data_IF_153041783902
#
_entry.id   IF_153041783902
#
_cell.length_a   1.000
_cell.length_b   1.000
_cell.length_c   1.000
_cell.angle_alpha   90.00
_cell.angle_beta   90.00
_cell.angle_gamma   90.00
#
_symmetry.space_group_name_H-M   'P 1'
#
loop_
_entity.id
_entity.type
_entity.pdbx_description
1 polymer ?
#
# COMPACT_ATOMS: atom_id res chain seq x y z
N UNK A 1 11.01 6.71 -20.66
CA UNK A 1 11.70 7.39 -19.49
C UNK A 1 13.23 7.98 -19.55
N UNK A 2 13.29 9.33 -19.20
CA UNK A 2 14.93 9.77 -19.24
C UNK A 2 15.88 9.13 -18.26
N UNK A 3 17.11 8.14 -18.47
CA UNK A 3 17.75 7.60 -17.64
C UNK A 3 18.14 8.58 -16.76
N UNK A 4 18.45 10.25 -17.23
CA UNK A 4 19.23 11.39 -16.38
C UNK A 4 18.43 11.84 -15.60
N UNK A 5 16.88 11.69 -15.75
CA UNK A 5 15.75 12.11 -14.41
C UNK A 5 15.80 11.50 -13.69
N UNK A 6 15.85 10.20 -13.95
CA UNK A 6 15.45 9.17 -12.77
C UNK A 6 16.05 8.95 -11.43
N UNK A 7 17.23 9.61 -11.81
CA UNK A 7 18.50 9.78 -10.51
C UNK A 7 18.16 10.65 -9.92
N UNK A 8 17.17 11.64 -9.93
CA UNK A 8 16.85 12.79 -9.32
C UNK A 8 15.44 12.43 -8.80
N UNK A 9 15.05 11.82 -9.46
CA UNK A 9 13.09 11.44 -9.02
C UNK A 9 13.30 10.77 -7.35
N UNK A 10 12.27 11.76 -6.84
CA UNK A 10 12.00 10.57 -5.13
C UNK A 10 10.89 10.35 -5.15
N UNK A 11 10.93 9.01 -5.03
CA UNK A 11 9.80 8.37 -4.85
C UNK A 11 8.58 9.11 -3.52
N UNK A 12 7.50 9.25 -3.88
CA UNK A 12 6.23 9.87 -3.61
C UNK A 12 5.79 8.90 -2.38
N UNK A 13 6.26 8.71 -1.26
CA UNK A 13 5.68 8.28 -0.13
C UNK A 13 5.69 8.93 0.77
N UNK A 14 5.10 10.16 1.03
CA UNK A 14 4.81 11.26 2.05
C UNK A 14 5.24 10.31 3.81
N UNK A 15 4.81 8.99 4.19
CA UNK A 15 4.74 8.76 5.46
C UNK A 15 6.56 8.31 5.64
N UNK A 16 7.00 7.89 4.76
CA UNK A 16 8.19 7.39 4.82
C UNK A 16 9.40 8.30 3.76
N UNK A 17 9.37 9.20 3.42
CA UNK A 17 10.26 10.00 2.60
C UNK A 17 9.40 11.83 2.67
N UNK A 18 9.11 12.13 3.43
CA UNK A 18 8.13 13.30 3.32
C UNK A 18 9.62 14.60 3.67
N UNK A 19 10.68 13.80 4.12
CA UNK A 19 11.68 15.08 4.12
C UNK A 19 12.65 15.30 2.88
N UNK A 20 12.58 13.93 2.47
CA UNK A 20 13.06 14.22 0.84
C UNK A 20 12.10 14.59 -0.37
N UNK A 21 10.90 14.29 0.00
CA UNK A 21 10.11 14.94 -0.83
C UNK A 21 9.75 16.50 -0.68
N UNK A 22 10.26 17.79 0.17
CA UNK A 22 9.98 18.58 0.37
C UNK A 22 11.59 19.27 -0.55
N UNK A 23 11.25 19.81 -1.05
CA UNK A 23 12.05 20.80 -2.05
C UNK A 23 12.35 19.57 -3.26
N UNK A 24 11.70 18.54 -3.22
CA UNK A 24 11.90 17.66 -5.11
C UNK A 24 11.27 18.17 -6.08
N UNK A 25 12.66 18.15 -6.95
CA UNK A 25 11.86 18.85 -8.20
C UNK A 25 10.72 17.69 -9.23
N UNK A 26 11.30 16.24 -8.87
CA UNK A 26 10.73 15.70 -9.44
C UNK A 26 10.11 13.97 -8.36
N UNK A 27 9.20 14.19 -7.99
CA UNK A 27 8.29 12.68 -7.00
C UNK A 27 7.70 12.36 -8.37
N UNK A 28 8.37 10.74 -8.10
CA UNK A 28 7.87 9.38 -8.96
C UNK A 28 6.65 9.42 -7.65
N UNK A 29 5.25 9.50 -8.12
CA UNK A 29 4.20 8.93 -6.97
C UNK A 29 4.18 7.44 -7.35
N UNK A 30 4.09 6.55 -6.29
CA UNK A 30 3.85 5.26 -6.17
C UNK A 30 2.55 4.84 -6.72
N UNK A 31 2.46 3.85 -7.21
CA UNK A 31 1.98 2.76 -7.91
C UNK A 31 0.77 2.42 -6.72
N UNK A 32 -0.68 1.71 -6.88
CA UNK A 32 -1.70 1.67 -5.90
C UNK A 32 -1.55 0.25 -5.07
N UNK A 33 -0.67 -1.01 -5.56
CA UNK A 33 -0.49 -2.13 -4.84
C UNK A 33 0.90 -1.63 -4.20
N UNK A 34 2.31 -0.93 -4.59
CA UNK A 34 3.26 -0.66 -3.75
C UNK A 34 2.58 0.17 -2.74
N UNK A 35 1.53 1.03 -2.45
CA UNK A 35 1.32 2.12 -1.82
C UNK A 35 0.90 1.30 -0.47
N UNK A 36 -0.25 0.14 -1.04
CA UNK A 36 -1.09 -0.64 0.18
C UNK A 36 0.32 -1.58 0.88
N UNK A 37 0.81 -1.98 0.10
CA UNK A 37 1.81 -2.99 0.72
C UNK A 37 3.43 -2.75 1.41
N UNK A 38 3.46 -1.97 0.79
CA UNK A 38 4.98 -1.08 1.45
C UNK A 38 4.69 -0.31 2.52
N UNK A 39 3.37 0.85 2.68
CA UNK A 39 2.65 0.76 4.54
C UNK A 39 2.50 -0.16 4.95
N UNK A 40 1.96 -1.00 4.77
CA UNK A 40 2.10 -2.32 5.74
C UNK A 40 3.20 -2.90 6.25
N UNK A 41 4.27 -2.92 5.28
CA UNK A 41 5.51 -3.70 5.60
C UNK A 41 6.08 -2.64 6.31
N UNK A 42 6.38 -1.54 6.09
CA UNK A 42 7.32 -0.68 6.93
C UNK A 42 7.49 -1.15 8.25
N UNK A 43 6.63 -0.55 9.04
CA UNK A 43 7.51 -0.60 10.47
C UNK A 43 8.29 -1.99 10.65
N UNK A 44 7.81 -3.26 10.53
CA UNK A 44 8.19 -4.37 10.49
C UNK A 44 9.72 -4.23 9.99
N UNK A 45 9.82 -3.94 8.40
CA UNK A 45 11.60 -4.00 8.13
C UNK A 45 12.25 -2.95 8.56
N UNK A 46 11.88 -1.90 8.59
CA UNK A 46 12.75 -0.61 9.50
C UNK A 46 13.22 -1.70 10.57
N UNK A 47 12.35 -2.00 11.59
CA UNK A 47 13.11 -2.75 12.92
C UNK A 47 13.70 -4.10 12.32
N UNK A 48 13.70 -4.80 11.23
CA UNK A 48 14.34 -5.91 11.12
C UNK A 48 13.67 -7.47 11.83
N UNK A 49 12.39 -7.18 11.91
CA UNK A 49 11.30 -8.01 12.62
C UNK A 49 10.92 -9.50 12.19
N UNK A 50 11.20 -9.60 10.54
CA UNK A 50 10.35 -10.26 9.87
C UNK A 50 11.66 -11.06 8.67
N UNK A 51 11.06 -12.81 8.75
CA UNK A 51 12.11 -12.99 7.62
C UNK A 51 11.88 -12.75 6.26
N UNK A 52 13.17 -12.35 5.30
CA UNK A 52 12.46 -11.43 4.14
C UNK A 52 12.10 -12.23 3.23
N UNK A 53 12.64 -13.59 3.30
CA UNK A 53 12.55 -14.73 2.24
C UNK A 53 10.93 -15.19 2.46
N UNK A 54 10.13 -14.67 3.58
CA UNK A 54 9.15 -15.48 3.57
C UNK A 54 7.86 -14.35 3.44
N UNK A 55 8.01 -13.35 2.79
CA UNK A 55 6.87 -12.11 2.18
C UNK A 55 5.85 -12.99 1.05
N UNK A 56 4.72 -12.99 1.62
CA UNK A 56 3.87 -12.76 0.67
C UNK A 56 2.80 -11.58 0.47
N UNK A 57 2.23 -10.97 -0.55
CA UNK A 57 1.49 -10.15 -0.65
C UNK A 57 0.13 -11.03 -1.52
N UNK A 58 -1.10 -11.14 -1.16
CA UNK A 58 -2.28 -11.73 -1.72
C UNK A 58 -3.11 -10.24 -1.62
N UNK A 59 -3.38 -9.40 -3.03
CA UNK A 59 -4.08 -8.38 -3.02
C UNK A 59 -5.17 -8.28 -4.21
N UNK A 60 -6.59 -7.34 -3.57
CA UNK A 60 -7.75 -7.46 -4.25
C UNK A 60 -7.79 -6.07 -4.66
N UNK A 61 -7.89 -6.07 -6.30
CA UNK A 61 -8.21 -4.58 -6.61
C UNK A 61 -9.17 -4.35 -7.29
N UNK A 62 -10.35 -3.04 -7.00
CA UNK A 62 -11.16 -3.10 -8.12
C UNK A 62 -10.97 -2.44 -9.75
N UNK A 63 -12.09 -2.91 -10.75
CA UNK A 63 -11.75 -2.74 -11.65
C UNK A 63 -11.12 -1.18 -12.41
N UNK A 64 -11.48 -0.07 -11.70
CA UNK A 64 -11.00 1.20 -12.13
C UNK A 64 -9.29 1.34 -12.23
N UNK A 65 -8.64 0.26 -11.60
CA UNK A 65 -7.12 0.44 -11.66
C UNK A 65 -6.76 -0.04 -12.76
N UNK A 66 -7.68 -0.71 -13.55
CA UNK A 66 -7.42 -1.01 -15.39
C UNK A 66 -6.98 -0.15 -16.10
N UNK A 67 -7.72 1.18 -15.68
CA UNK A 67 -8.13 2.34 -16.60
C UNK A 67 -9.42 2.61 -17.75
N UNK A 68 -9.19 3.55 -17.98
CA UNK A 68 -10.73 3.61 -18.79
C UNK A 68 -11.02 2.77 -20.28
N UNK A 69 -9.61 2.47 -20.93
CA UNK A 69 -9.30 1.79 -22.27
C UNK A 69 -10.26 0.82 -22.29
N UNK A 70 -11.19 0.42 -23.44
CA UNK A 70 -11.98 0.01 -23.55
C UNK A 70 -10.82 -1.53 -23.90
N UNK A 71 -11.08 -2.72 -23.21
CA UNK A 71 -10.48 -3.82 -23.49
C UNK A 71 -11.55 -5.27 -23.27
N UNK A 72 -11.54 -6.09 -23.45
CA UNK A 72 -12.76 -7.13 -23.08
C UNK A 72 -12.59 -7.62 -21.77
N UNK A 73 -11.44 -8.13 -21.54
CA UNK A 73 -10.62 -8.03 -19.76
C UNK A 73 -11.36 -7.08 -19.24
N UNK A 74 -12.15 -6.20 -19.30
CA UNK A 74 -12.40 -4.92 -18.21
C UNK A 74 -13.99 -4.78 -18.71
N UNK A 75 -14.68 -5.45 -19.84
CA UNK A 75 -15.99 -5.22 -20.06
C UNK A 75 -16.99 -5.92 -18.82
N UNK A 76 -18.57 -4.88 -18.51
CA UNK A 76 -19.00 -5.21 -17.41
C UNK A 76 -19.05 -7.02 -17.39
N UNK A 77 -19.89 -7.16 -18.31
CA UNK A 77 -20.37 -8.99 -18.10
C UNK A 77 -18.86 -9.78 -18.15
N UNK A 78 -17.91 -9.41 -18.13
CA UNK A 78 -16.38 -10.24 -18.49
C UNK A 78 -15.78 -9.96 -16.42
N UNK A 79 -16.50 -9.77 -16.06
CA UNK A 79 -15.69 -8.63 -14.71
C UNK A 79 -16.63 -9.19 -13.65
N UNK A 80 -18.14 -8.85 -13.81
CA UNK A 80 -19.48 -8.91 -12.67
C UNK A 80 -19.44 -10.10 -12.48
N UNK A 81 -19.58 -10.68 -11.38
CA UNK A 81 -19.78 -12.03 -10.57
C UNK A 81 -18.91 -13.25 -10.82
N UNK A 82 -17.64 -12.22 -11.02
CA UNK A 82 -16.32 -13.26 -11.02
C UNK A 82 -15.19 -12.58 -10.39
N UNK A 83 -14.21 -13.49 -10.13
CA UNK A 83 -12.97 -12.95 -9.04
C UNK A 83 -11.56 -13.45 -9.46
N UNK A 84 -10.47 -13.07 -10.54
CA UNK A 84 -9.24 -13.79 -10.75
C UNK A 84 -8.21 -12.99 -10.76
N UNK A 85 -7.15 -13.94 -10.64
CA UNK A 85 -5.82 -13.53 -10.46
C UNK A 85 -5.51 -13.25 -11.61
N UNK A 86 -4.63 -12.30 -11.70
CA UNK A 86 -3.46 -11.71 -12.99
C UNK A 86 -2.34 -11.14 -12.63
N UNK A 87 -1.24 -11.23 -13.93
CA UNK A 87 0.00 -10.60 -13.45
C UNK A 87 0.77 -11.58 -12.59
N UNK A 88 0.21 -13.33 -12.35
CA UNK A 88 1.35 -13.62 -11.34
C UNK A 88 2.46 -14.25 -11.67
N UNK A 89 3.12 -14.72 -11.06
CA UNK A 89 4.75 -15.65 -10.98
C UNK A 89 6.01 -14.37 -11.33
N UNK A 90 5.56 -13.11 -10.32
CA UNK A 90 6.80 -12.37 -10.86
C UNK A 90 6.66 -11.21 -11.82
N UNK A 91 5.59 -11.34 -12.74
CA UNK A 91 5.58 -10.59 -13.93
C UNK A 91 4.77 -9.06 -13.57
N UNK A 92 4.07 -8.91 -12.65
CA UNK A 92 2.79 -7.80 -12.40
C UNK A 92 4.38 -6.26 -12.70
N UNK A 93 3.67 -5.10 -13.47
CA UNK A 93 5.12 -4.23 -13.00
C UNK A 93 4.90 -3.83 -12.14
N UNK A 94 4.19 -4.23 -11.02
CA UNK A 94 4.61 -3.46 -9.26
C UNK A 94 5.40 -4.47 -8.84
N UNK A 95 6.10 -5.14 -9.13
CA UNK A 95 7.10 -5.95 -8.30
C UNK A 95 8.10 -5.72 -8.19
N UNK A 96 8.71 -5.10 -9.15
CA UNK A 96 9.97 -4.47 -9.46
C UNK A 96 10.26 -3.20 -8.13
N UNK A 97 8.92 -2.35 -8.24
CA UNK A 97 8.52 -1.22 -7.44
C UNK A 97 8.46 -1.54 -5.93
N UNK A 98 7.76 -2.25 -5.75
CA UNK A 98 7.32 -3.11 -4.06
C UNK A 98 9.03 -3.50 -3.89
N UNK A 99 9.78 -4.41 -4.50
CA UNK A 99 11.10 -5.21 -4.13
C UNK A 99 11.93 -3.81 -3.59
N UNK A 100 12.07 -3.21 -5.04
CA UNK A 100 13.20 -1.78 -4.42
C UNK A 100 12.50 -1.13 -3.34
N UNK A 101 11.55 -0.31 -2.95
CA UNK A 101 11.41 -0.04 -1.66
C UNK A 101 11.36 -1.17 -0.35
N UNK A 102 10.94 -2.10 -0.78
CA UNK A 102 11.00 -2.78 0.82
C UNK A 102 12.35 -3.32 1.25
N UNK A 103 13.36 -3.26 -0.31
CA UNK A 103 14.37 -3.65 0.15
C UNK A 103 15.53 -2.52 0.45
N UNK A 104 14.91 -1.28 -0.18
CA UNK A 104 15.79 -0.29 0.92
C UNK A 104 15.47 -0.10 2.42
N UNK A 105 14.17 -0.40 2.60
CA UNK A 105 14.07 -0.32 4.54
C UNK A 105 14.13 -0.92 4.59
N UNK A 106 14.36 -2.58 4.44
CA UNK A 106 14.93 -3.56 5.04
C UNK A 106 16.96 -3.18 5.10
N UNK A 107 17.29 -2.52 4.03
CA UNK A 107 18.97 -2.26 4.12
C UNK A 107 19.86 -3.23 3.28
N UNK A 108 18.93 -4.38 2.54
CA UNK A 108 19.18 -5.54 1.79
C UNK A 108 18.07 -6.05 0.87
N UNK A 109 18.74 -6.89 -0.43
CA UNK A 109 18.03 -7.30 -1.30
C UNK A 109 16.76 -7.97 -1.08
N UNK A 110 15.38 -7.78 -1.01
CA UNK A 110 13.98 -8.52 -0.67
C UNK A 110 13.60 -8.69 -1.87
N UNK A 111 12.73 -10.21 -2.03
CA UNK A 111 12.32 -10.68 -3.17
C UNK A 111 11.06 -11.07 -2.42
N UNK A 112 9.76 -11.00 -3.36
CA UNK A 112 8.28 -11.34 -2.73
C UNK A 112 7.53 -12.03 -3.55
N UNK A 113 6.30 -12.95 -3.22
CA UNK A 113 5.55 -13.64 -3.69
C UNK A 113 4.64 -12.21 -3.96
N UNK A 114 4.32 -11.96 -4.94
CA UNK A 114 2.87 -10.81 -5.24
C UNK A 114 1.99 -11.69 -6.05
N UNK A 115 0.74 -11.45 -5.51
CA UNK A 115 -0.36 -12.03 -6.40
C UNK A 115 -1.98 -10.81 -6.83
N UNK A 116 -1.75 -9.69 -7.45
CA UNK A 116 -3.19 -9.33 -7.84
C UNK A 116 -4.30 -9.97 -8.17
N UNK A 117 -5.30 -9.63 -7.72
CA UNK A 117 -6.78 -9.89 -7.82
C UNK A 117 -7.68 -9.05 -8.55
N UNK A 118 -8.16 -8.67 -9.29
CA UNK A 118 -9.38 -8.01 -10.10
C UNK A 118 -10.59 -8.79 -9.43
N UNK A 119 -11.34 -8.01 -8.59
CA UNK A 119 -12.37 -8.26 -7.79
C UNK A 119 -13.63 -7.09 -8.53
N UNK A 120 -14.88 -7.54 -8.59
CA UNK A 120 -15.98 -6.95 -9.23
C UNK A 120 -16.44 -5.68 -8.22
N UNK A 121 -15.75 -4.64 -8.06
CA UNK A 121 -15.92 -3.30 -7.17
C UNK A 121 -15.31 -2.65 -8.56
N UNK A 122 -15.92 -1.62 -7.93
CA UNK A 122 -15.03 -0.38 -9.08
C UNK A 122 -13.76 0.31 -8.62
N UNK A 123 -13.99 0.47 -7.14
CA UNK A 123 -12.47 1.42 -6.27
C UNK A 123 -12.56 0.38 -5.37
N UNK A 124 -11.35 0.68 -4.95
CA UNK A 124 -10.23 -0.22 -3.37
C UNK A 124 -9.51 -1.08 -3.80
N UNK A 125 -8.48 -1.09 -3.06
CA UNK A 125 -7.27 -2.48 -2.81
C UNK A 125 -7.43 -2.49 -1.52
N UNK A 126 -7.77 -4.35 -1.34
CA UNK A 126 -7.26 -4.85 -0.14
C UNK A 126 -5.89 -5.99 -0.21
N UNK A 127 -4.48 -5.59 0.33
CA UNK A 127 -3.87 -6.55 0.30
C UNK A 127 -3.68 -7.29 1.68
N UNK A 128 -3.56 -8.37 1.47
CA UNK A 128 -3.36 -9.43 2.84
C UNK A 128 -1.66 -9.52 2.45
N UNK A 129 -0.57 -9.10 3.35
CA UNK A 129 0.61 -9.51 3.42
C UNK A 129 0.64 -10.51 4.38
N UNK A 130 2.02 -10.99 4.29
CA UNK A 130 2.43 -12.51 5.23
C UNK A 130 3.66 -12.64 5.04
N UNK A 131 4.39 -12.35 6.83
CA UNK A 131 5.24 -12.93 7.14
C UNK A 131 5.83 -13.42 8.35
N UNK A 132 7.02 -14.29 8.39
CA UNK A 132 7.36 -15.04 9.34
C UNK A 132 8.28 -14.13 10.19
N UNK A 133 8.15 -13.92 11.71
CA UNK A 133 8.66 -13.35 12.61
C UNK A 133 9.44 -13.70 13.04
N UNK A 134 10.84 -13.44 12.90
CA UNK A 134 12.05 -13.71 13.59
C UNK A 134 11.66 -14.26 14.71
N UNK A 135 10.75 -13.24 15.97
CA UNK A 135 10.55 -13.48 17.24
C UNK A 135 9.12 -13.72 17.50
N UNK A 136 8.83 -14.30 18.10
CA UNK A 136 7.91 -14.42 18.75
C UNK A 136 6.55 -12.58 18.95
N UNK A 137 5.48 -12.65 18.38
CA UNK A 137 5.02 -11.37 18.93
C UNK A 137 3.49 -11.52 18.77
N UNK A 138 2.98 -11.16 20.26
CA UNK A 138 1.59 -10.88 20.15
C UNK A 138 0.70 -9.66 19.10
N UNK A 139 -0.50 -9.71 18.57
CA UNK A 139 -0.86 -8.76 18.33
C UNK A 139 -0.93 -7.97 18.86
N UNK A 140 -1.48 -7.43 20.54
CA UNK A 140 -1.23 -6.42 20.86
C UNK A 140 -0.07 -5.57 20.66
N UNK A 141 0.76 -6.30 21.38
CA UNK A 141 2.39 -5.65 20.46
C UNK A 141 2.69 -5.03 19.55
N UNK A 142 2.04 -5.71 18.62
CA UNK A 142 2.02 -5.53 16.86
C UNK A 142 1.34 -4.21 16.40
N UNK A 143 0.28 -4.35 17.07
CA UNK A 143 -0.31 -3.00 16.26
C UNK A 143 -0.11 -1.75 17.48
N UNK A 144 0.22 -2.11 18.48
CA UNK A 144 1.47 -0.72 19.53
C UNK A 144 2.16 -0.33 18.25
N UNK A 145 3.04 -1.49 18.08
CA UNK A 145 4.11 -1.13 17.84
C UNK A 145 3.50 -0.46 15.79
N UNK A 146 3.08 -0.59 15.36
CA UNK A 146 2.49 0.08 14.37
C UNK A 146 1.72 1.45 14.37
N UNK A 147 0.91 2.04 15.81
CA UNK A 147 0.28 3.02 15.96
C UNK A 147 1.81 3.71 16.31
N UNK A 148 2.87 3.44 17.15
CA UNK A 148 3.91 4.57 17.57
C UNK A 148 4.44 4.60 16.00
N UNK A 149 4.59 3.87 15.11
CA UNK A 149 5.47 4.36 14.07
C UNK A 149 4.42 5.28 13.21
N UNK A 150 3.43 4.77 13.17
CA UNK A 150 2.60 5.85 12.00
C UNK A 150 1.62 7.09 12.84
N UNK A 151 2.23 7.03 14.13
CA UNK A 151 1.97 8.57 15.32
C UNK A 151 2.16 9.51 14.00
N UNK A 152 0.97 10.68 14.33
CA UNK A 152 1.24 11.75 13.56
C UNK A 152 0.52 11.42 12.06
N UNK A 153 0.99 10.83 11.08
CA UNK A 153 0.64 10.71 10.21
C UNK A 153 -1.27 10.73 9.94
N UNK A 154 -1.13 11.52 8.81
CA UNK A 154 -2.83 12.39 8.71
C UNK A 154 -3.52 11.38 7.73
N UNK A 155 -2.75 10.42 7.22
CA UNK A 155 -3.44 9.35 6.54
C UNK A 155 -3.57 7.88 6.84
N UNK A 156 -2.57 7.95 7.50
CA UNK A 156 -2.31 6.12 8.30
C UNK A 156 -3.47 6.02 9.07
N UNK A 157 -4.41 4.80 9.15
CA UNK A 157 -5.11 4.64 10.49
C UNK A 157 -4.76 3.48 11.02
N UNK A 158 -4.25 3.21 12.07
CA UNK A 158 -3.62 1.85 12.58
C UNK A 158 -5.00 1.08 13.47
N UNK A 159 -5.90 0.54 12.85
CA UNK A 159 -7.38 -0.09 13.64
C UNK A 159 -6.71 -0.99 15.09
N UNK A 160 -7.72 -0.76 15.49
CA UNK A 160 -7.83 -1.47 16.59
C UNK A 160 -7.38 -3.06 16.81
N UNK A 161 -7.20 -3.61 17.70
CA UNK A 161 -6.86 -5.58 17.98
C UNK A 161 -8.43 -5.83 17.98
N UNK A 162 -8.72 -6.74 16.48
CA UNK A 162 -10.05 -7.78 16.29
C UNK A 162 -11.46 -6.20 15.30
N UNK A 163 -10.36 -5.25 14.72
CA UNK A 163 -11.08 -5.02 13.80
C UNK A 163 -9.82 -4.93 12.67
N UNK A 164 -10.83 -5.21 11.28
CA UNK A 164 -10.12 -5.14 10.03
C UNK A 164 -10.27 -3.95 9.16
N UNK A 165 -9.91 -3.57 8.00
CA UNK A 165 -9.65 -2.97 7.25
C UNK A 165 -10.53 -3.27 6.19
N UNK A 166 -11.77 -2.38 5.59
CA UNK A 166 -12.49 -2.58 4.70
C UNK A 166 -12.47 -1.42 3.42
N UNK A 167 -12.29 -2.05 2.45
CA UNK A 167 -11.90 -1.08 0.83
C UNK A 167 -13.46 -0.07 0.85
N UNK A 168 -14.79 -0.58 1.40
CA UNK A 168 -15.41 0.39 1.88
C UNK A 168 -15.66 1.58 2.13
N UNK A 169 -14.79 1.36 3.66
CA UNK A 169 -14.16 2.62 4.83
C UNK A 169 -13.38 3.61 4.16
N UNK A 170 -12.25 3.42 3.47
CA UNK A 170 -11.87 4.32 2.82
C UNK A 170 -11.68 4.90 1.32
N UNK A 171 -13.02 4.53 0.73
CA UNK A 171 -13.87 4.73 -0.83
C UNK A 171 -13.83 6.51 -1.24
N UNK A 172 -13.25 6.69 -1.93
CA UNK A 172 -12.96 8.31 -2.41
C UNK A 172 -12.32 8.91 -1.39
N UNK A 173 -11.36 8.29 -0.38
CA UNK A 173 -10.47 8.90 0.90
C UNK A 173 -9.03 8.64 0.34
N UNK A 174 -8.48 10.08 0.85
CA UNK A 174 -7.28 9.39 1.15
C UNK A 174 -6.75 8.66 1.73
N UNK A 175 -7.09 8.15 3.29
CA UNK A 175 -7.12 7.09 4.11
C UNK A 175 -6.21 5.48 3.61
N UNK A 176 -5.52 5.15 4.29
CA UNK A 176 -4.63 3.50 4.53
C UNK A 176 -5.19 3.34 5.54
N UNK A 177 -5.94 2.05 5.49
CA UNK A 177 -6.63 1.78 6.87
C UNK A 177 -5.12 0.17 6.70
N UNK A 178 -4.99 -0.02 8.06
CA UNK A 178 -3.80 -1.09 8.37
C UNK A 178 -4.75 -1.98 9.70
N UNK A 179 -4.38 -3.00 9.86
CA UNK A 179 -4.65 -4.10 10.82
C UNK A 179 -3.59 -5.13 10.91
N UNK A 180 -2.79 -5.19 11.65
CA UNK A 180 -1.53 -6.03 11.78
C UNK A 180 -2.12 -7.19 12.90
N UNK A 181 -2.05 -8.25 12.69
CA UNK A 181 -2.52 -9.72 13.49
C UNK A 181 -1.27 -10.62 13.55
N UNK A 182 -1.32 -11.72 14.39
CA UNK A 182 -0.69 -12.89 14.75
C UNK A 182 -1.28 -14.31 14.63
N UNK A 183 -1.29 -14.63 13.68
CA UNK A 183 -1.56 -16.19 13.89
C UNK A 183 -0.52 -17.18 14.22
N UNK A 184 -0.96 -17.19 15.92
CA UNK A 184 -0.22 -18.03 16.45
C UNK A 184 -0.28 -19.96 16.47
N UNK A 185 -1.21 -20.43 15.52
CA UNK A 185 -1.14 -21.84 14.88
C UNK A 185 -0.05 -21.79 13.60
N UNK A 186 -0.07 -20.86 13.03
CA UNK A 186 0.99 -20.82 11.53
C UNK A 186 1.99 -19.78 12.11
N UNK A 187 2.15 -19.56 13.08
CA UNK A 187 3.41 -18.63 13.80
C UNK A 187 3.70 -17.23 12.43
N UNK A 188 2.83 -16.85 11.56
CA UNK A 188 2.81 -15.90 10.67
C UNK A 188 2.59 -14.88 11.38
N UNK A 189 2.77 -13.33 10.75
CA UNK A 189 1.88 -12.24 10.78
C UNK A 189 1.08 -12.08 9.53
N UNK A 190 -0.02 -11.76 9.64
CA UNK A 190 -0.60 -11.29 8.81
C UNK A 190 -1.03 -9.46 8.90
N UNK A 191 -1.00 -9.06 7.95
CA UNK A 191 -0.34 -7.40 7.66
C UNK A 191 -2.41 -7.80 6.78
N UNK A 192 -3.23 -6.84 7.26
CA UNK A 192 -4.12 -5.84 6.28
C UNK A 192 -4.15 -4.93 5.86
N UNK A 193 -4.08 -4.19 4.98
CA UNK A 193 -4.35 -3.05 4.53
C UNK A 193 -5.53 -2.64 3.44
N UNK A 194 -5.76 -1.56 3.52
CA UNK A 194 -6.69 -0.62 2.37
C UNK A 194 -6.49 0.16 1.97
N UNK A 195 -7.23 0.64 0.57
CA UNK A 195 -6.93 2.11 0.40
C UNK A 195 -7.91 2.18 -0.89
N UNK A 196 -8.40 3.69 -1.28
CA UNK A 196 -8.80 3.50 -2.45
C UNK A 196 -7.61 3.74 -3.41
N UNK A 197 -7.68 2.64 -4.83
CA UNK A 197 -6.66 2.90 -5.62
C UNK A 197 -6.53 4.00 -6.56
N UNK A 198 -7.53 4.86 -6.40
CA UNK A 198 -7.50 6.14 -7.49
C UNK A 198 -6.94 7.42 -6.34
N UNK A 199 -7.36 7.35 -5.19
CA UNK A 199 -6.80 8.37 -4.33
C UNK A 199 -5.80 7.98 -3.63
N UNK A 200 -5.67 7.39 -2.39
CA UNK A 200 -4.27 6.89 -1.84
C UNK A 200 -3.70 6.29 -2.53
N UNK A 201 -4.02 5.47 -3.63
CA UNK A 201 -3.13 4.65 -4.17
C UNK A 201 -2.74 5.31 -5.64
N UNK A 202 -3.19 6.18 -5.58
CA UNK A 202 -3.03 7.32 -7.19
C UNK A 202 -3.25 9.04 -6.78
N UNK A 203 -4.06 9.56 -7.27
CA UNK A 203 -4.12 11.04 -7.43
C UNK A 203 -4.33 11.25 -6.07
N UNK A 204 -4.55 11.01 -5.22
CA UNK A 204 -4.73 12.02 -3.95
C UNK A 204 -3.05 11.84 -3.08
N UNK A 205 -2.33 10.48 -3.09
CA UNK A 205 -1.22 10.99 -2.73
C UNK A 205 -0.75 11.90 -3.79
N UNK A 206 -0.87 12.24 -4.98
CA UNK A 206 0.24 12.79 -5.80
C UNK A 206 -0.49 14.28 -5.18
N UNK A 207 -1.52 14.39 -5.22
CA UNK A 207 -1.78 16.08 -4.12
C UNK A 207 -1.14 16.29 -2.68
N UNK A 208 -0.82 15.34 -2.32
CA UNK A 208 -0.37 15.04 -0.79
C UNK A 208 1.32 15.50 -1.33
N UNK A 209 1.99 14.91 -2.10
CA UNK A 209 3.12 15.15 -2.61
C UNK A 209 3.21 16.53 -2.89
N UNK A 210 2.65 17.05 -3.78
CA UNK A 210 2.51 18.48 -4.26
C UNK A 210 2.24 19.69 -3.35
N UNK A 211 1.67 19.18 -2.39
CA UNK A 211 1.11 19.93 -0.52
C UNK A 211 2.43 19.55 -0.29
N UNK A 212 3.42 18.96 0.22
CA UNK A 212 4.67 19.02 0.58
C UNK A 212 5.51 19.82 -0.41
N UNK A 213 5.53 19.48 -1.56
CA UNK A 213 6.58 20.26 -2.34
C UNK A 213 6.44 21.63 -2.64
N UNK A 214 4.87 22.49 -2.37
CA UNK A 214 4.73 23.77 -2.52
C UNK A 214 4.50 24.00 -1.09
N UNK A 215 4.66 23.30 -0.09
CA UNK A 215 5.07 24.11 1.22
C UNK A 215 3.52 24.42 1.47
N UNK A 216 2.50 23.68 1.17
CA UNK A 216 1.05 23.55 1.58
C UNK A 216 0.90 22.46 2.84
N UNK A 217 0.06 22.95 3.89
CA UNK A 217 -0.45 21.52 4.89
C UNK A 217 -0.89 20.48 3.95
N UNK A 218 -0.01 19.65 4.48
CA UNK A 218 0.17 18.24 4.02
C UNK A 218 -1.35 17.42 3.42
N UNK A 219 -2.37 17.50 4.44
CA UNK A 219 -3.59 17.82 3.97
C UNK A 219 -5.06 18.11 3.12
N UNK A 220 -3.83 19.47 2.75
CA UNK A 220 -5.04 20.49 2.14
C UNK A 220 -5.69 19.68 0.74
N UNK A 221 -7.12 20.01 1.07
CA UNK A 221 -7.47 19.28 -0.28
C UNK A 221 -7.57 17.68 -0.24
N UNK A 222 -7.30 17.17 0.83
CA UNK A 222 -7.78 16.01 0.98
C UNK A 222 -7.96 14.93 2.14
N UNK A 223 -9.01 15.92 2.86
CA UNK A 223 -9.62 15.67 4.31
C UNK A 223 -11.43 15.33 3.76
N UNK A 224 -11.31 14.87 2.96
CA UNK A 224 -12.60 14.28 2.41
C UNK A 224 -12.38 12.52 3.19
N UNK A 225 -13.87 12.54 4.14
CA UNK A 225 -14.36 11.44 3.96
C UNK A 225 -14.63 10.04 3.59
N UNK A 226 -14.66 8.96 3.99
CA UNK A 226 -14.81 7.81 3.13
C UNK A 226 -16.07 7.91 2.59
N UNK A 227 -16.72 7.25 1.21
CA UNK A 227 -18.12 7.64 0.71
C UNK A 227 -18.83 6.40 0.72
N UNK A 228 -19.50 6.48 2.40
CA UNK A 228 -19.88 4.75 2.05
C UNK A 228 -21.56 5.17 2.93
N UNK A 229 -22.03 4.51 2.58
CA UNK A 229 -22.20 2.64 1.55
C UNK A 229 -21.73 3.62 0.04
#
# INVERSE_FOLDING_TARGET
MNPATLKKAVYGSPELRRSKIKGAKLVANPGCYPTSIILALAPLLKKGMIDLKSIIADSASGVTGAGRSAKVDSLYCEVNEGFKAYGVGGVHRHTPEIEQEISLLAGEPVQLTFTPHLVPMDRGILSTVYATPLKAISTAKLVKLYQDFYDGEPFVRVLPEGSLPSTAFVRGSNFCDIAPLTDGRTGRIILVSAIDNLVKGASGQAVQNMNIVCGFPETMGLEGLALFP
#
